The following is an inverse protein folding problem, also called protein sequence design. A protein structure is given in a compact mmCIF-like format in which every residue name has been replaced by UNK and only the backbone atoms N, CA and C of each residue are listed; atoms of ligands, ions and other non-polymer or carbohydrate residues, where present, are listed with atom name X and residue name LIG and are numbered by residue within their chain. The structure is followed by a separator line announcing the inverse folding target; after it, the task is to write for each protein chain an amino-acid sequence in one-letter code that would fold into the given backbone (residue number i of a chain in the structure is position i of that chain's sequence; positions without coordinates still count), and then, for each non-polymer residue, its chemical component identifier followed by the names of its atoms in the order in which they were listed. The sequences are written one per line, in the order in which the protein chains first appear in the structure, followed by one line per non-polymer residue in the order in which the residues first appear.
data_IF_709540901963
#
_entry.id   IF_709540901963
#
_cell.length_a   1.000
_cell.length_b   1.000
_cell.length_c   1.000
_cell.angle_alpha   90.00
_cell.angle_beta   90.00
_cell.angle_gamma   90.00
#
_symmetry.space_group_name_H-M   'P 1'
#
loop_
_entity.id
_entity.type
_entity.pdbx_description
1 polymer ?
#
# COMPACT_ATOMS: atom_id res chain seq x y z
N UNK A 1 12.82 -13.66 2.57
CA UNK A 1 13.46 -14.06 1.73
C UNK A 1 13.18 -13.39 0.31
N UNK A 2 14.05 -12.56 -0.69
CA UNK A 2 13.78 -11.48 -1.67
C UNK A 2 12.74 -11.68 -2.87
N UNK A 3 12.57 -11.50 -3.00
CA UNK A 3 11.14 -11.60 -4.67
C UNK A 3 11.65 -10.61 -5.62
N UNK A 4 11.35 -10.69 -6.96
CA UNK A 4 11.02 -9.65 -7.67
C UNK A 4 10.17 -8.15 -6.80
N UNK A 5 8.91 -8.01 -6.22
CA UNK A 5 8.41 -7.07 -5.44
C UNK A 5 8.91 -6.61 -4.54
N UNK A 6 9.94 -7.02 -3.84
CA UNK A 6 10.97 -6.65 -3.03
C UNK A 6 11.96 -5.77 -3.58
N UNK A 7 12.79 -7.03 -4.07
CA UNK A 7 13.91 -6.07 -5.39
C UNK A 7 13.75 -4.80 -5.61
N UNK A 8 12.59 -4.95 -6.64
CA UNK A 8 11.86 -3.63 -7.22
C UNK A 8 12.06 -2.38 -6.03
N UNK A 9 10.97 -3.13 -5.08
CA UNK A 9 11.06 -1.27 -4.13
C UNK A 9 12.07 -0.90 -3.49
N UNK A 10 13.66 -2.04 -3.47
CA UNK A 10 14.41 -1.36 -2.95
C UNK A 10 15.20 -0.88 -3.82
N UNK A 11 15.32 -1.11 -5.00
CA UNK A 11 15.74 -0.30 -6.59
C UNK A 11 15.36 0.94 -6.29
N UNK A 12 13.90 0.82 -6.15
CA UNK A 12 13.23 2.23 -6.40
C UNK A 12 13.78 3.23 -4.96
N UNK A 13 14.35 2.68 -4.06
CA UNK A 13 15.14 3.39 -2.67
C UNK A 13 14.26 3.02 -1.63
N UNK A 14 13.14 2.32 -1.70
CA UNK A 14 12.32 1.37 0.01
C UNK A 14 13.71 0.69 0.60
N UNK A 15 13.85 0.77 1.88
CA UNK A 15 14.47 -0.24 2.53
C UNK A 15 13.47 -1.28 3.25
N UNK A 16 14.06 -2.59 2.83
CA UNK A 16 13.09 -3.64 3.56
C UNK A 16 13.87 -4.32 4.09
N UNK A 17 12.90 -4.73 5.18
CA UNK A 17 13.70 -6.08 6.27
C UNK A 17 12.69 -6.75 6.44
N UNK A 18 13.65 -8.40 6.20
CA UNK A 18 13.05 -9.60 6.04
C UNK A 18 12.32 -10.73 7.03
N UNK A 19 12.48 -9.84 8.28
CA UNK A 19 12.44 -10.43 9.52
C UNK A 19 11.35 -9.17 10.10
N UNK A 20 10.54 -10.02 11.00
CA UNK A 20 9.70 -8.60 12.08
C UNK A 20 10.59 -8.64 13.26
N UNK A 21 10.76 -7.42 13.18
CA UNK A 21 11.75 -6.85 14.67
C UNK A 21 10.97 -5.39 15.17
N UNK A 22 11.31 -5.27 16.31
CA UNK A 22 10.88 -3.72 17.13
C UNK A 22 11.58 -2.78 16.16
N UNK A 23 12.72 -3.09 15.74
CA UNK A 23 13.46 -1.78 15.41
C UNK A 23 13.17 -1.11 14.24
N UNK A 24 12.44 -1.82 13.19
CA UNK A 24 12.17 -1.56 11.65
C UNK A 24 11.72 -0.49 11.85
N UNK A 25 10.37 -0.18 13.12
CA UNK A 25 9.55 1.18 13.27
C UNK A 25 10.39 2.26 13.66
N UNK A 26 11.75 2.57 13.81
CA UNK A 26 12.67 3.24 14.55
C UNK A 26 11.96 4.83 14.07
N UNK A 27 11.73 4.84 12.67
CA UNK A 27 12.07 6.06 12.50
C UNK A 27 10.35 6.58 11.34
N UNK A 28 9.44 5.05 12.04
CA UNK A 28 8.05 5.42 11.10
C UNK A 28 7.29 6.47 11.68
N UNK A 29 6.69 7.71 11.23
CA UNK A 29 5.72 8.23 11.72
C UNK A 29 4.21 7.34 11.12
N UNK A 30 3.82 6.35 10.24
CA UNK A 30 2.64 5.69 10.61
C UNK A 30 3.14 4.04 10.14
N UNK A 31 2.56 2.94 11.06
CA UNK A 31 2.71 1.89 9.81
C UNK A 31 0.96 1.29 9.46
N UNK A 32 1.65 0.78 8.58
CA UNK A 32 0.53 0.41 7.77
C UNK A 32 0.40 -0.99 7.44
N UNK A 33 -0.70 -1.67 7.72
CA UNK A 33 -0.59 -2.99 8.27
C UNK A 33 -1.67 -3.39 7.17
N UNK A 34 -1.13 -4.97 6.74
CA UNK A 34 -2.31 -5.91 5.85
C UNK A 34 -3.47 -6.54 6.66
N UNK A 35 -4.72 -7.29 6.43
CA UNK A 35 -5.44 -8.08 7.14
C UNK A 35 -5.00 -9.68 7.50
N UNK A 36 -3.16 -10.12 6.94
CA UNK A 36 -2.76 -10.56 7.02
C UNK A 36 -1.89 -10.58 8.22
N UNK A 37 -1.49 -10.14 8.36
CA UNK A 37 -0.53 -9.22 10.07
C UNK A 37 -1.25 -9.54 11.12
N UNK A 38 -0.79 -10.22 12.14
CA UNK A 38 -1.41 -10.33 13.14
C UNK A 38 -0.78 -9.51 14.35
N UNK A 39 -1.86 -9.11 15.47
CA UNK A 39 -2.02 -7.73 16.46
C UNK A 39 -0.50 -8.05 17.31
N UNK A 40 -0.07 -9.12 17.45
CA UNK A 40 1.14 -9.30 18.31
C UNK A 40 2.40 -9.81 17.11
N UNK A 41 2.39 -9.21 16.42
CA UNK A 41 3.38 -8.68 15.48
C UNK A 41 4.54 -7.78 16.38
N UNK A 42 5.80 -8.18 16.32
CA UNK A 42 6.44 -7.47 17.31
C UNK A 42 6.85 -5.66 16.97
N UNK A 43 6.25 -5.33 15.25
CA UNK A 43 6.47 -4.23 15.00
C UNK A 43 5.17 -3.64 15.35
N UNK A 44 3.82 -4.23 15.32
CA UNK A 44 2.70 -3.42 15.70
C UNK A 44 3.02 -3.43 17.36
N UNK A 45 3.21 -4.27 17.77
CA UNK A 45 3.41 -4.02 19.36
C UNK A 45 4.31 -2.81 19.34
N UNK A 46 5.40 -2.82 19.05
CA UNK A 46 6.28 -1.49 19.26
C UNK A 46 5.51 -0.53 18.45
N UNK A 47 4.83 -0.01 18.02
CA UNK A 47 4.23 1.01 17.42
C UNK A 47 3.45 1.53 17.82
N UNK A 48 2.51 0.67 18.73
CA UNK A 48 1.63 1.06 19.90
C UNK A 48 2.46 1.77 21.14
N UNK A 49 3.47 1.04 21.28
CA UNK A 49 4.10 1.47 22.99
C UNK A 49 4.74 2.82 22.92
N UNK A 50 5.54 3.14 21.25
CA UNK A 50 6.16 4.38 20.73
C UNK A 50 4.81 5.50 20.13
N UNK A 51 3.68 5.23 20.27
CA UNK A 51 2.41 5.85 20.27
C UNK A 51 2.42 6.30 18.38
N UNK A 52 2.92 5.51 17.49
CA UNK A 52 2.98 5.77 16.18
C UNK A 52 1.44 4.73 16.08
N UNK A 53 0.75 5.83 14.50
CA UNK A 53 -0.59 5.25 14.46
C UNK A 53 -0.25 4.18 13.60
N UNK A 54 -1.44 3.29 13.57
CA UNK A 54 -1.51 1.79 13.17
C UNK A 54 -2.72 1.93 12.11
N UNK A 55 -2.20 1.89 10.92
CA UNK A 55 -3.42 1.94 10.02
C UNK A 55 -3.76 1.07 9.12
N UNK A 56 -4.98 0.59 8.30
CA UNK A 56 -5.06 -0.30 7.45
C UNK A 56 -4.96 0.03 6.14
N UNK A 57 -4.18 -1.06 5.31
CA UNK A 57 -4.06 -0.25 3.54
C UNK A 57 -4.75 0.12 3.16
N UNK A 58 -6.45 -0.48 3.35
CA UNK A 58 -7.43 0.27 2.59
C UNK A 58 -7.63 2.05 2.95
N UNK A 59 -7.23 2.26 4.35
CA UNK A 59 -7.12 3.60 4.79
C UNK A 59 -6.26 4.30 4.03
N UNK A 60 -4.96 3.76 4.32
CA UNK A 60 -3.50 4.30 3.18
C UNK A 60 -3.78 4.81 1.70
N UNK A 61 -4.46 3.74 1.00
CA UNK A 61 -5.23 3.59 -0.08
C UNK A 61 -6.18 4.78 -0.69
N UNK A 62 -7.20 5.09 0.55
CA UNK A 62 -7.83 6.40 0.72
C UNK A 62 -7.33 7.70 0.82
N UNK A 63 -6.30 7.33 1.67
CA UNK A 63 -5.62 9.00 1.77
C UNK A 63 -4.49 9.29 0.35
N UNK A 64 -4.16 8.13 -0.34
CA UNK A 64 -3.33 8.79 -1.64
C UNK A 64 -4.54 9.66 -2.82
N UNK A 65 -5.90 8.66 -2.85
CA UNK A 65 -6.80 9.28 -3.33
C UNK A 65 -7.44 10.77 -3.11
N UNK A 66 -6.98 11.23 -2.19
CA UNK A 66 -7.59 12.46 -1.73
C UNK A 66 -6.64 13.62 -2.71
N UNK A 67 -5.53 13.39 -2.63
CA UNK A 67 -4.81 14.37 -3.33
C UNK A 67 -4.78 14.71 -4.92
N UNK A 68 -5.39 13.70 -5.39
CA UNK A 68 -6.36 13.52 -6.87
C UNK A 68 -7.29 13.19 -7.44
N UNK A 69 -7.14 13.41 -8.88
CA UNK A 69 -8.92 13.21 -9.17
C UNK A 69 -9.02 11.73 -9.46
N UNK A 70 -9.45 10.98 -7.70
CA UNK A 70 -9.54 9.66 -8.23
C UNK A 70 -11.24 8.97 -8.48
N UNK A 71 -10.93 8.18 -9.62
CA UNK A 71 -12.15 6.93 -9.92
C UNK A 71 -11.88 5.73 -9.16
N UNK A 72 -13.43 5.48 -8.39
CA UNK A 72 -13.53 4.53 -7.47
C UNK A 72 -14.61 3.74 -8.57
N UNK A 73 -13.71 2.54 -8.69
CA UNK A 73 -14.64 1.25 -9.07
C UNK A 73 -15.03 -0.05 -7.94
N UNK A 74 -16.36 0.55 -8.13
CA UNK A 74 -17.02 -0.56 -7.35
C UNK A 74 -18.35 -1.79 -7.41
N UNK A 75 -18.42 -2.90 -6.87
CA UNK A 75 -19.29 -3.81 -7.51
C UNK A 75 -18.86 -5.17 -6.99
N UNK A 76 -19.92 -6.09 -6.97
CA UNK A 76 -19.43 -7.74 -6.56
C UNK A 76 -18.24 -8.15 -7.54
N UNK A 77 -18.85 -7.84 -8.83
CA UNK A 77 -18.40 -8.48 -10.06
C UNK A 77 -17.28 -7.37 -10.88
N UNK A 78 -16.69 -7.47 -12.11
CA UNK A 78 -16.20 -6.83 -12.78
C UNK A 78 -15.10 -5.38 -12.67
N UNK A 79 -14.64 -5.39 -11.10
CA UNK A 79 -14.26 -4.03 -10.93
C UNK A 79 -12.49 -3.89 -11.59
N UNK A 80 -11.95 -5.06 -11.89
CA UNK A 80 -10.80 -5.62 -12.39
C UNK A 80 -10.73 -4.70 -13.33
N UNK A 81 -11.40 -5.58 -14.23
CA UNK A 81 -11.83 -5.29 -15.74
C UNK A 81 -12.36 -3.67 -15.58
N UNK A 82 -13.40 -3.21 -15.76
CA UNK A 82 -13.51 -2.25 -15.68
C UNK A 82 -12.23 -0.75 -15.27
N UNK A 83 -11.49 -0.99 -14.11
CA UNK A 83 -10.79 -0.32 -13.43
C UNK A 83 -9.18 -0.42 -15.08
N UNK A 84 -8.99 -1.75 -15.37
CA UNK A 84 -8.55 -1.97 -16.43
C UNK A 84 -8.90 -1.03 -17.36
N UNK A 85 -9.97 -1.09 -18.25
CA UNK A 85 -10.36 -0.60 -19.10
C UNK A 85 -10.65 1.00 -19.38
N UNK A 86 -10.40 1.37 -18.09
CA UNK A 86 -10.52 3.16 -17.66
C UNK A 86 -9.04 3.57 -17.31
N UNK A 87 -8.41 2.98 -17.52
CA UNK A 87 -6.57 3.09 -17.19
C UNK A 87 -6.27 2.60 -18.36
N UNK A 88 -6.92 2.40 -19.37
CA UNK A 88 -6.47 1.48 -21.15
C UNK A 88 -6.98 3.58 -21.67
N UNK A 89 -7.79 3.79 -21.59
CA UNK A 89 -8.96 4.89 -21.99
C UNK A 89 -7.76 5.93 -21.53
N UNK A 90 -7.34 6.12 -20.41
CA UNK A 90 -6.51 7.34 -20.14
C UNK A 90 -5.13 7.40 -20.51
N UNK A 91 -5.05 6.22 -21.22
CA UNK A 91 -3.17 6.17 -21.56
C UNK A 91 -3.24 6.41 -22.98
N UNK A 92 -4.25 5.72 -23.78
CA UNK A 92 -4.60 5.98 -25.13
C UNK A 92 -4.58 7.58 -25.07
N UNK A 93 -5.37 8.07 -24.48
CA UNK A 93 -5.45 9.52 -24.34
C UNK A 93 -4.34 10.31 -23.65
N UNK A 94 -3.17 9.89 -23.67
CA UNK A 94 -1.79 10.25 -23.06
C UNK A 94 -1.81 11.19 -22.02
N UNK A 95 -2.66 10.75 -20.73
CA UNK A 95 -2.92 10.70 -19.73
C UNK A 95 -1.86 10.38 -18.81
N UNK A 96 -1.40 9.51 -18.71
CA UNK A 96 -0.97 8.53 -18.17
C UNK A 96 -1.20 8.38 -16.38
N UNK A 97 -2.17 7.24 -16.58
CA UNK A 97 -2.90 7.51 -15.19
C UNK A 97 -2.06 6.17 -14.01
N UNK A 98 -1.98 6.99 -12.92
CA UNK A 98 -1.98 6.07 -11.87
C UNK A 98 -2.96 5.30 -11.45
N UNK A 99 -3.12 3.43 -11.56
CA UNK A 99 -4.25 2.89 -11.19
C UNK A 99 -3.84 1.74 -10.47
N UNK A 100 -4.78 1.41 -9.60
CA UNK A 100 -4.26 -0.06 -8.64
C UNK A 100 -5.80 -0.64 -8.77
N UNK A 101 -5.13 -1.77 -8.93
CA UNK A 101 -5.90 -3.18 -9.32
C UNK A 101 -5.24 -4.40 -8.33
N UNK A 102 -6.52 -4.83 -7.44
CA UNK A 102 -6.31 -5.72 -6.52
C UNK A 102 -7.63 -5.98 -5.77
#
# INVERSE_FOLDING_TARGET
VPNAVTQQLTDLGAQIYFNHRPENISDASVVVVSSAITPDNPEIVAAKEARIPVIQRAEMLAELMRFRHGIAVAGTHGKTTTTAMVASIYAEAGLDPTFVNG
#
